data_IF_076102416369
#
_entry.id   IF_076102416369
#
_cell.length_a   1.000
_cell.length_b   1.000
_cell.length_c   1.000
_cell.angle_alpha   90.00
_cell.angle_beta   90.00
_cell.angle_gamma   90.00
#
_symmetry.space_group_name_H-M   'P 1'
#
loop_
_entity.id
_entity.type
_entity.pdbx_description
1 polymer ?
#
# COMPACT_ATOMS: atom_id res chain seq x y z
N UNK A 1 0.77 7.04 -25.19
CA UNK A 1 1.99 6.11 -24.60
C UNK A 1 1.02 4.98 -24.18
N UNK A 2 0.85 3.77 -24.31
CA UNK A 2 0.38 3.08 -23.17
C UNK A 2 -0.38 1.56 -23.63
N UNK A 3 0.58 1.19 -24.59
CA UNK A 3 0.50 -0.10 -25.06
C UNK A 3 0.92 -1.12 -24.64
N UNK A 4 2.18 -0.95 -23.69
CA UNK A 4 3.05 -2.17 -22.87
C UNK A 4 2.48 -2.50 -21.89
N UNK A 5 1.62 -1.86 -21.75
CA UNK A 5 0.93 -2.56 -19.88
C UNK A 5 0.06 -4.16 -20.20
N UNK A 6 -1.18 -3.23 -21.28
CA UNK A 6 -1.71 -4.49 -21.50
C UNK A 6 -1.69 -5.72 -22.94
N UNK A 7 -0.48 -5.79 -22.99
CA UNK A 7 -0.05 -7.45 -23.88
C UNK A 7 0.41 -8.42 -22.92
N UNK A 8 1.21 -7.87 -21.84
CA UNK A 8 1.81 -9.55 -20.63
C UNK A 8 0.56 -9.43 -19.70
N UNK A 9 -0.80 -9.06 -20.00
CA UNK A 9 -1.98 -9.92 -19.01
C UNK A 9 -2.77 -10.40 -19.45
N UNK A 10 -2.82 -10.54 -20.98
CA UNK A 10 -3.84 -11.45 -21.23
C UNK A 10 -3.18 -12.90 -21.83
N UNK A 11 -2.06 -12.76 -21.99
CA UNK A 11 -0.95 -13.73 -22.19
C UNK A 11 -0.90 -15.15 -21.61
N UNK A 12 -1.08 -14.83 -20.08
CA UNK A 12 -0.22 -15.70 -18.93
C UNK A 12 -1.72 -16.65 -18.44
N UNK A 13 -3.09 -16.07 -19.07
CA UNK A 13 -4.55 -16.76 -18.30
C UNK A 13 -5.01 -17.51 -19.33
N UNK A 14 -4.06 -18.99 -19.61
CA UNK A 14 -3.80 -19.69 -20.73
C UNK A 14 -5.13 -20.84 -20.17
N UNK A 15 -5.32 -20.95 -18.83
CA UNK A 15 -5.80 -22.18 -18.31
C UNK A 15 -6.86 -22.22 -16.69
N UNK A 16 -7.33 -20.88 -16.50
CA UNK A 16 -7.99 -20.77 -15.16
C UNK A 16 -9.35 -20.16 -15.89
N UNK A 17 -10.55 -21.08 -15.67
CA UNK A 17 -11.93 -21.11 -15.97
C UNK A 17 -13.05 -20.22 -14.92
N UNK A 18 -13.64 -19.02 -15.31
CA UNK A 18 -14.93 -18.58 -15.16
C UNK A 18 -14.94 -17.83 -13.81
N UNK A 19 -14.23 -18.47 -12.94
CA UNK A 19 -14.83 -18.32 -11.22
C UNK A 19 -13.25 -17.97 -10.43
N UNK A 20 -11.69 -18.36 -10.99
CA UNK A 20 -10.90 -18.07 -10.42
C UNK A 20 -10.40 -16.46 -10.89
N UNK A 21 -10.70 -16.42 -13.05
CA UNK A 21 -10.52 -15.13 -12.97
C UNK A 21 -11.32 -13.64 -12.74
N UNK A 22 -12.53 -14.34 -12.56
CA UNK A 22 -13.79 -13.33 -11.62
C UNK A 22 -12.87 -12.72 -10.23
N UNK A 23 -12.13 -13.97 -9.63
CA UNK A 23 -11.42 -13.73 -8.21
C UNK A 23 -10.27 -12.81 -8.11
N UNK A 24 -9.60 -12.39 -9.38
CA UNK A 24 -8.91 -11.98 -9.59
C UNK A 24 -8.81 -10.86 -10.13
N UNK A 25 -9.93 -10.27 -11.14
CA UNK A 25 -10.88 -8.98 -11.56
C UNK A 25 -10.82 -7.95 -9.90
N UNK A 26 -11.39 -9.16 -8.90
CA UNK A 26 -12.02 -8.60 -8.06
C UNK A 26 -11.12 -8.20 -7.19
N UNK A 27 -10.59 -9.21 -7.02
CA UNK A 27 -8.55 -8.76 -6.15
C UNK A 27 -7.88 -7.46 -7.03
N UNK A 28 -7.73 -6.99 -8.36
CA UNK A 28 -7.47 -6.37 -8.96
C UNK A 28 -7.92 -5.28 -8.66
N UNK A 29 -9.13 -4.95 -9.00
CA UNK A 29 -9.88 -3.58 -8.25
C UNK A 29 -10.02 -3.03 -6.46
N UNK A 30 -10.16 -4.23 -5.47
CA UNK A 30 -9.64 -3.82 -4.12
C UNK A 30 -8.38 -3.24 -4.29
N UNK A 31 -7.40 -3.26 -5.03
CA UNK A 31 -5.91 -3.43 -5.36
C UNK A 31 -5.85 -2.30 -5.79
N UNK A 32 -6.31 -1.89 -6.51
CA UNK A 32 -6.32 -0.47 -7.48
C UNK A 32 -7.15 0.33 -6.43
N UNK A 33 -7.84 0.52 -5.62
CA UNK A 33 -8.79 0.97 -4.95
C UNK A 33 -7.87 1.39 -4.15
N UNK A 34 -7.17 0.37 -2.96
CA UNK A 34 -6.46 0.83 -2.08
C UNK A 34 -5.22 1.36 -2.35
N UNK A 35 -4.60 1.23 -3.88
CA UNK A 35 -3.59 1.73 -4.57
C UNK A 35 -4.39 3.33 -4.47
N UNK A 36 -5.37 4.07 -5.29
CA UNK A 36 -5.77 5.49 -5.29
C UNK A 36 -5.78 5.68 -3.70
N UNK A 37 -6.03 5.19 -3.10
CA UNK A 37 -6.09 5.61 -1.21
C UNK A 37 -4.80 5.82 -0.69
N UNK A 38 -3.93 5.20 -1.08
CA UNK A 38 -2.69 5.58 -0.71
C UNK A 38 -1.92 6.86 -1.56
N UNK A 39 -2.48 7.26 -2.50
CA UNK A 39 -1.87 8.38 -3.90
C UNK A 39 -2.92 9.73 -3.69
N UNK A 40 -4.13 9.47 -3.15
CA UNK A 40 -4.78 10.61 -2.59
C UNK A 40 -4.59 11.38 -1.25
N UNK A 41 -3.24 11.11 -0.48
CA UNK A 41 -2.62 12.03 0.17
C UNK A 41 -2.70 13.43 -0.03
N UNK A 42 -3.19 14.37 0.48
CA UNK A 42 -3.43 15.91 0.51
C UNK A 42 -1.84 16.22 0.20
N UNK A 43 -1.27 16.73 -0.73
CA UNK A 43 -0.49 17.87 -1.02
C UNK A 43 -0.91 19.15 -0.71
N UNK A 44 -1.42 18.69 0.46
CA UNK A 44 -1.99 20.72 1.21
C UNK A 44 -1.00 21.51 1.79
N UNK A 45 -0.46 21.93 0.87
CA UNK A 45 0.95 22.68 1.77
C UNK A 45 0.42 23.64 2.53
N UNK A 46 -0.66 23.81 3.05
CA UNK A 46 -1.29 24.67 4.36
C UNK A 46 -1.22 23.81 5.81
N UNK A 47 -1.18 22.73 5.87
CA UNK A 47 -1.43 21.47 7.28
C UNK A 47 -0.51 21.58 7.90
N UNK A 48 -0.49 22.54 9.16
CA UNK A 48 0.45 22.38 10.34
C UNK A 48 0.63 21.43 11.19
N UNK A 49 -0.62 20.23 10.50
CA UNK A 49 0.15 18.85 11.36
C UNK A 49 0.23 17.92 10.58
N UNK A 50 1.45 17.97 9.30
CA UNK A 50 1.36 16.60 8.62
C UNK A 50 1.32 14.99 9.49
N UNK A 51 1.09 15.00 10.83
CA UNK A 51 0.61 13.72 11.29
C UNK A 51 -0.26 13.13 11.76
N UNK A 52 -1.28 14.09 11.59
CA UNK A 52 -2.90 14.41 11.40
C UNK A 52 -3.15 13.56 10.54
N UNK A 53 -2.56 14.34 9.18
CA UNK A 53 -2.70 13.48 7.73
C UNK A 53 -2.35 12.00 7.80
N UNK A 54 -1.06 11.57 8.32
CA UNK A 54 -0.96 10.40 8.12
C UNK A 54 -1.76 9.32 8.94
N UNK A 55 -2.08 9.56 9.96
CA UNK A 55 -2.69 9.06 10.68
C UNK A 55 -4.46 8.68 10.40
N UNK A 56 -4.54 9.99 9.15
CA UNK A 56 -6.33 9.27 8.66
C UNK A 56 -5.98 8.82 7.54
N UNK A 57 -4.70 8.83 6.72
CA UNK A 57 -4.44 7.55 5.44
C UNK A 57 -4.27 6.34 6.14
N UNK A 58 -3.45 6.36 7.46
CA UNK A 58 -3.73 4.51 7.69
C UNK A 58 -5.17 4.03 8.30
N UNK A 59 -5.69 5.56 8.83
CA UNK A 59 -7.51 4.62 9.77
C UNK A 59 -7.92 4.47 7.79
N UNK A 60 -7.93 5.14 7.33
CA UNK A 60 -8.95 4.95 5.61
C UNK A 60 -7.94 3.45 4.78
N UNK A 61 -7.06 3.47 4.93
CA UNK A 61 -5.95 2.00 4.67
C UNK A 61 -6.75 0.65 5.31
N UNK A 62 -6.93 0.58 6.73
CA UNK A 62 -6.89 -0.32 7.60
C UNK A 62 -8.43 -0.73 7.48
N UNK A 63 -9.38 0.31 7.28
CA UNK A 63 -11.15 0.37 7.31
C UNK A 63 -10.91 -0.59 6.00
N UNK A 64 -10.33 -0.20 4.93
CA UNK A 64 -10.59 -0.65 3.45
C UNK A 64 -10.30 -2.44 3.14
N UNK A 65 -9.05 -2.38 4.50
CA UNK A 65 -8.82 -3.97 4.20
C UNK A 65 -10.11 -4.78 5.13
N UNK A 66 -10.35 -3.88 6.07
CA UNK A 66 -11.19 -4.78 6.92
C UNK A 66 -12.84 -5.04 6.21
N UNK A 67 -13.01 -4.05 5.51
CA UNK A 67 -14.30 -3.74 4.66
C UNK A 67 -14.14 -5.26 3.39
N UNK A 68 -12.83 -5.17 3.24
CA UNK A 68 -12.57 -6.51 1.73
C UNK A 68 -11.73 -7.72 2.50
N UNK A 69 -11.87 -7.89 3.88
CA UNK A 69 -11.10 -8.77 4.27
C UNK A 69 -10.78 -9.83 3.43
N UNK A 70 -11.60 -11.47 3.25
CA UNK A 70 -11.46 -11.94 2.49
C UNK A 70 -10.51 -11.79 1.18
N UNK A 71 -10.60 -11.15 -0.16
CA UNK A 71 -9.39 -10.40 -0.90
C UNK A 71 -8.04 -10.10 -0.60
N UNK A 72 -8.23 -9.28 0.72
CA UNK A 72 -6.75 -8.85 1.15
C UNK A 72 -5.89 -10.43 1.79
N UNK A 73 -6.95 -11.14 2.69
CA UNK A 73 -6.33 -12.68 3.16
C UNK A 73 -5.47 -13.29 1.82
N UNK A 74 -6.98 -13.35 0.63
CA UNK A 74 -6.04 -14.78 -0.27
C UNK A 74 -4.83 -13.57 -1.06
N UNK A 75 -4.90 -12.02 -1.33
CA UNK A 75 -3.89 -11.49 -2.13
C UNK A 75 -2.29 -11.64 -1.16
N UNK A 76 -2.45 -10.71 0.35
CA UNK A 76 -1.17 -10.99 1.35
C UNK A 76 -0.84 -12.10 1.86
N UNK A 77 -1.63 -13.71 1.92
CA UNK A 77 -1.25 -14.83 2.77
C UNK A 77 -1.49 -16.04 2.15
N UNK A 78 -1.58 -15.75 0.77
CA UNK A 78 -1.52 -17.18 0.06
C UNK A 78 -0.49 -16.44 -1.17
N UNK A 79 0.14 -17.75 -1.37
CA UNK A 79 1.71 -17.50 -2.25
C UNK A 79 1.81 -17.82 -4.13
N UNK A 80 0.73 -18.65 -3.99
CA UNK A 80 -0.19 -18.86 -5.39
C UNK A 80 -0.48 -17.28 -6.11
N UNK A 81 -0.71 -16.46 -5.07
CA UNK A 81 -1.53 -15.11 -5.78
C UNK A 81 -0.42 -14.01 -5.64
N UNK A 82 0.93 -14.50 -5.04
CA UNK A 82 2.14 -13.42 -4.93
C UNK A 82 2.52 -12.41 -6.41
N UNK A 83 1.92 -13.20 -7.25
CA UNK A 83 2.24 -12.33 -8.73
C UNK A 83 1.31 -10.90 -8.87
N UNK A 84 -0.01 -11.16 -8.31
CA UNK A 84 -0.84 -10.13 -8.50
C UNK A 84 -0.34 -8.57 -7.67
N UNK A 85 0.41 -8.94 -6.13
CA UNK A 85 0.79 -7.99 -5.50
C UNK A 85 2.13 -7.61 -5.65
N UNK A 86 3.30 -7.99 -6.66
CA UNK A 86 4.30 -7.58 -6.94
C UNK A 86 4.06 -6.74 -7.68
N UNK A 87 3.42 -6.08 -8.88
CA UNK A 87 3.79 -5.06 -9.55
C UNK A 87 3.35 -3.83 -8.73
N UNK A 88 2.06 -4.13 -7.89
CA UNK A 88 1.64 -3.34 -7.10
C UNK A 88 2.27 -3.07 -5.76
N UNK A 89 3.73 -3.84 -5.26
CA UNK A 89 4.59 -2.66 -4.55
C UNK A 89 5.68 -2.41 -5.01
N UNK A 90 5.65 -2.25 -6.29
CA UNK A 90 6.67 -2.11 -7.16
C UNK A 90 5.98 -0.30 -7.30
N UNK A 91 4.68 -0.38 -8.04
CA UNK A 91 4.17 0.93 -8.46
C UNK A 91 3.87 1.83 -6.79
N UNK A 92 4.01 1.13 -6.02
CA UNK A 92 3.63 1.96 -4.35
C UNK A 92 4.69 2.67 -4.27
N UNK A 93 5.78 2.10 -4.48
CA UNK A 93 7.08 2.14 -3.77
C UNK A 93 7.39 3.57 -4.66
N UNK A 94 7.13 3.23 -6.54
CA UNK A 94 7.39 4.26 -7.00
C UNK A 94 6.67 5.95 -6.93
N UNK A 95 5.50 5.66 -6.72
CA UNK A 95 4.84 6.58 -6.20
C UNK A 95 5.05 7.47 -4.96
N UNK A 96 5.40 6.66 -3.77
CA UNK A 96 5.80 7.27 -2.50
C UNK A 96 6.98 7.67 -2.90
N UNK A 97 8.27 7.26 -3.14
CA UNK A 97 9.06 8.08 -4.34
C UNK A 97 8.99 9.65 -4.72
N UNK A 98 7.93 9.41 -5.63
CA UNK A 98 7.76 10.47 -6.05
C UNK A 98 6.91 11.79 -5.29
N UNK A 99 5.96 10.89 -4.17
CA UNK A 99 5.90 11.95 -2.74
C UNK A 99 6.72 12.55 -1.92
N UNK A 100 8.24 11.93 -2.33
CA UNK A 100 9.07 12.58 -1.01
C UNK A 100 10.27 13.05 -2.75
N UNK A 101 9.75 13.28 -3.28
CA UNK A 101 10.99 13.49 -4.32
C UNK A 101 11.01 15.18 -4.17
N UNK A 102 10.32 16.31 -3.49
CA UNK A 102 10.08 17.27 -3.33
C UNK A 102 11.27 17.75 -1.89
N UNK A 103 11.74 16.83 -1.16
CA UNK A 103 12.33 16.98 0.03
C UNK A 103 13.55 17.37 -0.32
N UNK A 104 13.97 19.21 0.24
CA UNK A 104 15.40 18.86 0.01
C UNK A 104 16.14 18.52 1.09
N UNK A 105 17.41 17.96 0.27
CA UNK A 105 18.63 17.26 1.26
C UNK A 105 17.95 16.26 2.03
N UNK A 106 16.97 15.17 1.80
CA UNK A 106 17.07 13.92 2.67
C UNK A 106 18.47 13.50 2.98
N UNK A 107 18.07 12.86 4.44
CA UNK A 107 19.12 12.72 5.00
C UNK A 107 19.67 11.08 4.43
N UNK A 108 18.13 10.34 3.86
CA UNK A 108 18.25 8.94 3.49
C UNK A 108 17.87 9.06 2.03
N UNK A 109 19.03 8.02 1.10
CA UNK A 109 18.03 8.11 0.14
C UNK A 109 16.29 7.79 -0.36
N UNK A 110 15.66 8.66 -1.20
CA UNK A 110 14.38 8.36 -1.09
C UNK A 110 13.68 7.29 -1.56
N UNK A 111 14.39 6.72 -2.50
CA UNK A 111 13.92 5.32 -2.84
C UNK A 111 14.07 4.10 -1.53
N UNK A 112 15.18 4.34 -0.92
CA UNK A 112 15.20 3.28 0.45
C UNK A 112 14.34 3.87 1.48
N UNK A 113 13.90 4.99 1.98
CA UNK A 113 12.63 5.27 2.54
C UNK A 113 10.95 4.63 1.85
N UNK A 114 11.28 5.09 0.53
CA UNK A 114 9.89 4.47 0.23
C UNK A 114 9.81 3.20 0.39
N UNK A 115 10.33 2.12 -0.15
CA UNK A 115 10.83 0.84 0.31
C UNK A 115 10.69 0.53 1.44
N UNK A 116 10.92 1.37 2.96
CA UNK A 116 10.99 0.75 3.59
C UNK A 116 9.58 1.20 4.20
N UNK A 117 8.70 2.07 3.98
CA UNK A 117 7.32 2.36 4.03
C UNK A 117 6.64 1.33 3.79
N UNK A 118 6.80 0.84 2.32
CA UNK A 118 5.67 -0.17 1.48
C UNK A 118 6.08 -1.75 2.35
N UNK A 119 7.71 -1.81 2.55
CA UNK A 119 7.76 -2.78 3.12
C UNK A 119 7.02 -3.23 4.16
N UNK A 120 7.55 -2.07 5.31
CA UNK A 120 6.48 -2.26 6.50
C UNK A 120 5.37 -2.51 6.72
N UNK A 121 4.73 -1.40 5.96
CA UNK A 121 3.07 -1.15 5.40
C UNK A 121 1.95 -2.81 4.93
N UNK A 122 3.25 -3.35 4.48
CA UNK A 122 2.39 -4.85 3.97
C UNK A 122 3.04 -5.53 5.18
N UNK A 123 3.93 -5.77 5.58
CA UNK A 123 4.53 -6.72 6.84
C UNK A 123 3.12 -6.54 7.91
N UNK A 124 2.63 -5.23 8.54
CA UNK A 124 1.84 -4.80 9.32
C UNK A 124 0.40 -5.37 8.99
N UNK A 125 0.15 -5.30 7.80
CA UNK A 125 -1.51 -5.51 7.33
C UNK A 125 -0.96 -7.54 7.01
N UNK A 126 -0.47 -8.02 6.56
CA UNK A 126 0.06 -9.56 6.74
C UNK A 126 -0.02 -10.25 8.15
N UNK A 127 0.49 -9.28 9.42
CA UNK A 127 0.32 -9.58 10.72
C UNK A 127 -0.80 -9.52 11.25
N UNK A 128 -1.61 -8.50 10.67
CA UNK A 128 -2.85 -8.36 11.42
C UNK A 128 -4.07 -9.18 10.50
N UNK A 129 -4.12 -9.75 9.77
CA UNK A 129 -4.87 -10.41 8.78
C UNK A 129 -4.69 -12.25 9.15
N UNK A 130 -3.63 -12.07 9.36
CA UNK A 130 -2.90 -13.25 9.69
C UNK A 130 -3.53 -13.79 11.12
N UNK A 131 -3.86 -12.77 12.17
CA UNK A 131 -4.03 -13.04 13.86
C UNK A 131 -5.48 -12.64 13.85
N UNK A 132 -6.49 -12.79 12.61
CA UNK A 132 -7.89 -12.47 12.86
C UNK A 132 -7.97 -10.85 13.22
N UNK A 133 -7.33 -10.12 12.58
CA UNK A 133 -7.75 -8.54 13.40
C UNK A 133 -8.12 -8.20 14.47
N UNK A 134 -7.08 -8.38 15.28
CA UNK A 134 -7.11 -8.36 17.13
C UNK A 134 -7.41 -7.03 17.62
N UNK A 135 -7.42 -5.90 16.75
CA UNK A 135 -7.37 -4.62 16.78
C UNK A 135 -7.91 -3.95 16.02
N UNK A 136 -8.99 -2.61 16.50
CA UNK A 136 -9.65 -2.03 15.17
C UNK A 136 -8.82 -1.36 14.42
N UNK A 137 -9.78 -1.34 13.27
CA UNK A 137 -9.10 -0.70 12.30
C UNK A 137 -8.41 0.92 11.98
N UNK A 138 -9.19 2.06 13.43
CA UNK A 138 -8.81 2.91 13.54
C UNK A 138 -7.39 2.59 15.04
N UNK A 139 -7.42 1.70 15.48
CA UNK A 139 -6.10 1.48 16.04
C UNK A 139 -4.87 1.16 15.15
N UNK A 140 -5.31 0.38 14.67
CA UNK A 140 -3.96 0.30 13.48
C UNK A 140 -3.56 0.92 12.55
N UNK A 141 -4.71 1.83 12.24
CA UNK A 141 -3.85 2.95 11.51
C UNK A 141 -3.29 4.43 12.39
N UNK A 142 -3.36 4.11 13.66
CA UNK A 142 -2.77 4.68 14.90
C UNK A 142 -1.22 4.00 14.43
N UNK A 143 -1.27 2.77 15.22
CA UNK A 143 0.00 2.16 14.79
C UNK A 143 0.96 2.01 13.45
N UNK A 144 0.27 2.19 12.53
CA UNK A 144 0.99 2.73 11.45
C UNK A 144 1.85 4.04 11.21
N UNK A 145 1.34 4.70 11.42
CA UNK A 145 1.87 6.00 11.93
C UNK A 145 2.76 6.27 12.85
N UNK A 146 2.36 5.74 13.89
CA UNK A 146 3.38 5.70 14.94
C UNK A 146 4.61 4.79 14.78
N UNK A 147 4.42 3.70 14.49
CA UNK A 147 5.50 2.93 13.97
C UNK A 147 6.31 2.89 12.81
N UNK A 148 5.80 3.00 11.60
CA UNK A 148 6.24 3.51 10.23
C UNK A 148 6.53 5.18 9.62
N UNK A 149 5.22 5.65 9.60
CA UNK A 149 5.90 6.99 8.99
C UNK A 149 6.48 8.05 9.82
N UNK A 150 6.15 8.51 11.44
CA UNK A 150 6.34 8.87 12.15
C UNK A 150 7.73 8.57 12.27
N UNK A 151 8.44 7.67 12.55
CA UNK A 151 9.99 7.45 12.23
C UNK A 151 10.77 7.25 10.81
N UNK A 152 10.01 6.98 10.04
CA UNK A 152 10.76 7.36 8.56
C UNK A 152 10.76 8.72 8.34
N UNK A 153 9.95 9.42 8.88
CA UNK A 153 9.80 10.98 8.57
C UNK A 153 11.14 11.48 9.12
N UNK A 154 11.22 10.98 10.19
CA UNK A 154 12.13 12.04 11.07
C UNK A 154 13.43 11.40 10.69
N UNK A 155 13.30 9.99 10.10
CA UNK A 155 14.94 10.04 9.77
C UNK A 155 15.60 10.57 8.53
N UNK A 156 14.36 10.80 7.27
CA UNK A 156 14.21 11.43 6.11
C UNK A 156 14.97 13.09 6.57
N UNK A 157 14.66 13.87 7.83
CA UNK A 157 14.38 15.03 8.17
C UNK A 157 15.40 16.01 8.86
N UNK A 158 15.96 15.01 9.72
CA UNK A 158 16.35 15.18 10.98
C UNK A 158 18.03 15.21 10.60
N UNK A 159 18.57 16.65 10.40
CA UNK A 159 20.26 16.84 10.08
C UNK A 159 20.70 15.93 11.75
#
# INVERSE_FOLDING_TARGET
>A
MTDYADIGYRTYFRHYAGLEELFIDIAQERLDELYDMLTQLPADENITDSVAIFQKSGVTLFKHIQKNQKVFQAVLLDDDLHFILEPMIKMACLKTETLLNDLVEPNIAIPIAANHIIASVIALMRWWLKNDMPYSFERMGEIYTDLIIKPTWLALTSK
#
